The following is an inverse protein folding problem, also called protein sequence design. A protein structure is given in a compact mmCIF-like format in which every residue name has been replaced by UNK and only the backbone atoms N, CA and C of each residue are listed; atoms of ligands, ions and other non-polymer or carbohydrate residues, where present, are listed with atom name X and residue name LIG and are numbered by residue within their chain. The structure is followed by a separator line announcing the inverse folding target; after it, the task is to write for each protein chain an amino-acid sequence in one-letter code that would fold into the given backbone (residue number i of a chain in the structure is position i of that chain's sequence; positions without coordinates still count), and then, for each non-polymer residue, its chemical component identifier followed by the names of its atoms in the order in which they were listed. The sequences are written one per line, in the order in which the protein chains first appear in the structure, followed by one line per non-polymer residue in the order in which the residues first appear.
data_IF_969390097052
#
_entry.id   IF_969390097052
#
_cell.length_a   1.000
_cell.length_b   1.000
_cell.length_c   1.000
_cell.angle_alpha   90.00
_cell.angle_beta   90.00
_cell.angle_gamma   90.00
#
_symmetry.space_group_name_H-M   'P 1'
#
loop_
_entity.id
_entity.type
_entity.pdbx_description
1 polymer ?
#
# COMPACT_ATOMS: atom_id res chain seq x y z
N UNK A 1 -2.13 6.67 -6.43
CA UNK A 1 -3.10 6.66 -5.60
C UNK A 1 -2.77 7.78 -4.29
N UNK A 2 -3.47 8.55 -3.67
CA UNK A 2 -3.75 9.39 -2.69
C UNK A 2 -4.88 8.63 -1.76
N UNK A 3 -5.14 8.52 -0.56
CA UNK A 3 -5.68 9.02 0.63
C UNK A 3 -5.48 9.14 1.70
N UNK A 4 -6.56 9.40 2.87
CA UNK A 4 -6.34 10.02 4.20
C UNK A 4 -7.05 8.73 4.53
N UNK A 5 -6.81 8.68 5.92
CA UNK A 5 -7.45 7.80 7.00
C UNK A 5 -8.07 8.63 7.96
N UNK A 6 -9.15 8.44 8.37
CA UNK A 6 -10.00 9.50 9.60
C UNK A 6 -10.37 8.48 10.53
N UNK A 7 -10.47 8.62 12.03
CA UNK A 7 -11.42 8.13 13.14
C UNK A 7 -12.29 8.73 13.02
N UNK A 8 -13.26 8.32 14.03
CA UNK A 8 -14.27 8.92 14.53
C UNK A 8 -14.26 10.22 15.21
N UNK A 9 -14.62 11.10 15.01
CA UNK A 9 -14.69 12.44 15.31
C UNK A 9 -13.67 13.30 14.74
N UNK A 10 -13.14 13.00 13.60
CA UNK A 10 -12.48 13.53 12.07
C UNK A 10 -11.06 13.77 12.19
N UNK A 11 -10.63 13.01 13.34
CA UNK A 11 -8.96 12.87 13.78
C UNK A 11 -8.25 12.26 12.33
N UNK A 12 -7.39 12.76 11.64
CA UNK A 12 -6.76 12.27 10.73
C UNK A 12 -5.54 11.49 10.97
N UNK A 13 -5.40 10.36 11.23
CA UNK A 13 -4.67 8.91 11.30
C UNK A 13 -3.22 8.85 9.78
N UNK A 14 -3.89 8.72 9.15
CA UNK A 14 -3.15 8.12 8.03
C UNK A 14 -3.29 9.48 6.79
N UNK A 15 -2.11 8.96 5.87
CA UNK A 15 -2.02 9.91 4.32
C UNK A 15 -1.30 8.69 3.83
N UNK A 16 -1.68 8.31 2.68
CA UNK A 16 -0.68 7.25 1.72
C UNK A 16 -0.48 8.17 0.46
N UNK A 17 0.30 7.72 0.00
CA UNK A 17 0.78 8.28 -1.41
C UNK A 17 1.21 6.73 -2.23
N UNK A 18 0.95 5.74 -3.20
CA UNK A 18 1.04 5.06 -3.58
C UNK A 18 1.22 5.15 -5.09
N UNK A 19 2.60 4.64 -5.96
CA UNK A 19 2.87 5.55 -6.78
C UNK A 19 3.12 3.55 -7.85
N UNK A 20 2.67 3.94 -8.93
CA UNK A 20 3.31 2.61 -9.89
C UNK A 20 3.60 2.55 -11.31
N UNK A 21 4.30 2.19 -11.55
CA UNK A 21 5.43 2.42 -12.87
C UNK A 21 5.52 1.21 -13.52
N UNK A 22 5.96 1.04 -14.89
CA UNK A 22 5.57 -0.65 -15.64
C UNK A 22 7.54 -0.61 -15.20
N UNK A 23 7.78 -2.08 -15.46
CA UNK A 23 9.02 -1.98 -14.60
C UNK A 23 9.93 -2.36 -15.86
N UNK A 24 11.10 -1.88 -15.58
CA UNK A 24 12.08 -1.17 -16.22
C UNK A 24 11.69 -2.73 -17.91
N UNK A 25 12.10 -3.66 -17.99
CA UNK A 25 11.96 -4.85 -18.67
C UNK A 25 10.57 -4.72 -19.10
N UNK A 26 9.86 -4.26 -18.84
CA UNK A 26 8.53 -4.77 -19.59
C UNK A 26 7.79 -5.59 -18.99
N UNK A 27 7.95 -6.25 -17.88
CA UNK A 27 7.53 -7.46 -16.75
C UNK A 27 7.00 -7.35 -15.90
N UNK A 28 5.66 -6.59 -15.34
CA UNK A 28 4.84 -6.43 -14.42
C UNK A 28 5.48 -5.13 -14.42
N UNK A 29 5.54 -4.43 -12.81
CA UNK A 29 4.97 -3.49 -12.25
C UNK A 29 6.41 -3.27 -11.41
N UNK A 30 7.20 -2.15 -11.01
CA UNK A 30 7.47 -1.55 -9.55
C UNK A 30 6.46 -0.76 -9.04
N UNK A 31 6.28 -0.82 -7.54
CA UNK A 31 5.50 -0.12 -6.51
C UNK A 31 6.39 0.39 -5.61
N UNK A 32 5.94 1.89 -5.22
CA UNK A 32 6.62 2.89 -4.15
C UNK A 32 4.98 3.24 -3.15
N UNK A 33 5.21 2.30 -1.96
CA UNK A 33 4.24 2.47 -1.20
C UNK A 33 4.53 3.16 0.08
N UNK A 34 3.85 4.52 0.32
CA UNK A 34 4.13 5.17 1.30
C UNK A 34 2.98 5.95 2.06
N UNK A 35 3.15 6.08 3.42
CA UNK A 35 2.13 5.89 4.01
C UNK A 35 2.64 7.03 5.77
N UNK A 36 2.09 8.44 5.54
CA UNK A 36 2.24 8.80 6.74
C UNK A 36 1.93 8.80 7.96
N UNK A 37 2.12 8.95 9.06
CA UNK A 37 1.29 8.57 10.41
C UNK A 37 1.91 9.76 11.07
N UNK A 38 0.93 9.80 12.36
CA UNK A 38 0.97 10.77 13.09
C UNK A 38 2.09 10.53 14.03
N UNK A 39 3.17 11.99 14.55
CA UNK A 39 4.56 11.20 15.45
C UNK A 39 4.33 11.41 16.58
N UNK A 40 3.02 11.14 17.15
CA UNK A 40 2.69 9.76 18.14
C UNK A 40 2.57 8.66 18.08
N UNK A 41 2.89 7.74 16.86
CA UNK A 41 2.22 6.16 16.68
C UNK A 41 3.76 5.64 16.68
N UNK A 42 3.59 4.61 17.59
CA UNK A 42 4.80 4.40 17.99
C UNK A 42 5.18 3.27 16.44
N UNK A 43 6.80 2.74 17.01
CA UNK A 43 7.50 2.56 16.16
C UNK A 43 6.78 0.73 15.34
N UNK A 44 6.35 0.04 16.48
CA UNK A 44 5.29 -0.96 16.47
C UNK A 44 4.27 -0.78 15.73
N UNK A 45 3.23 -0.08 15.28
CA UNK A 45 2.11 0.62 14.54
C UNK A 45 2.71 0.49 12.91
N UNK A 46 3.69 1.22 13.26
CA UNK A 46 4.85 1.50 11.69
C UNK A 46 4.89 0.06 10.79
N UNK A 47 5.71 -0.64 11.53
CA UNK A 47 6.59 -1.72 11.10
C UNK A 47 5.16 -2.95 10.93
N UNK A 48 4.00 -2.81 11.31
CA UNK A 48 2.62 -3.63 11.47
C UNK A 48 2.59 -3.35 10.53
N UNK A 49 2.22 -1.92 9.95
CA UNK A 49 1.79 -1.19 8.90
C UNK A 49 2.96 -1.84 7.22
N UNK A 50 4.01 -1.76 7.99
CA UNK A 50 4.63 -1.92 6.73
C UNK A 50 4.68 -3.37 5.96
N UNK A 51 4.61 -4.31 7.21
CA UNK A 51 4.43 -5.89 6.83
C UNK A 51 2.81 -6.15 6.33
N UNK A 52 1.92 -5.60 6.62
CA UNK A 52 0.85 -5.23 6.15
C UNK A 52 0.80 -5.01 4.65
N UNK A 53 1.23 -3.87 4.29
CA UNK A 53 1.34 -3.59 3.02
C UNK A 53 2.21 -4.80 2.14
N UNK A 54 3.10 -5.16 2.52
CA UNK A 54 3.73 -6.52 1.85
C UNK A 54 3.07 -7.59 1.58
N UNK A 55 1.98 -7.83 2.31
CA UNK A 55 1.31 -9.29 2.40
C UNK A 55 -0.40 -8.92 1.66
N UNK A 56 -0.45 -7.71 2.01
CA UNK A 56 -1.85 -7.44 0.63
C UNK A 56 -1.37 -6.71 -0.70
N UNK A 57 -0.10 -6.20 -0.83
CA UNK A 57 -0.07 -5.85 -2.17
C UNK A 57 0.65 -7.13 -3.26
N UNK A 58 1.61 -7.94 -2.29
CA UNK A 58 1.73 -9.26 -3.10
C UNK A 58 0.96 -10.15 -3.36
N UNK A 59 -0.17 -10.23 -2.62
CA UNK A 59 -1.64 -11.51 -2.81
C UNK A 59 -2.61 -10.56 -3.49
N UNK A 60 -2.60 -9.15 -3.62
CA UNK A 60 -3.47 -8.62 -4.57
C UNK A 60 -3.40 -8.28 -6.09
N UNK A 61 -1.95 -8.68 -6.14
CA UNK A 61 -1.03 -8.55 -7.77
C UNK A 61 -0.87 -10.26 -7.77
N UNK A 62 -0.31 -10.66 -7.21
CA UNK A 62 -0.66 -11.89 -7.81
C UNK A 62 -1.78 -12.52 -8.34
N UNK A 63 -2.98 -12.37 -7.59
CA UNK A 63 -4.19 -12.82 -7.63
C UNK A 63 -5.38 -12.03 -9.09
N UNK A 64 -4.99 -11.06 -9.02
CA UNK A 64 -5.04 -9.91 -10.78
C UNK A 64 -4.24 -10.56 -11.51
N UNK A 65 -2.98 -11.35 -11.34
CA UNK A 65 -1.93 -11.56 -12.56
C UNK A 65 -2.69 -12.92 -12.86
N UNK A 66 -2.92 -13.77 -11.90
CA UNK A 66 -3.68 -15.19 -12.23
C UNK A 66 -5.06 -14.88 -13.07
N UNK A 67 -6.11 -14.03 -12.07
CA UNK A 67 -6.98 -14.05 -12.97
C UNK A 67 -7.37 -13.44 -14.32
N UNK A 68 -6.70 -12.22 -14.54
CA UNK A 68 -5.87 -11.87 -16.04
C UNK A 68 -5.20 -13.42 -16.83
N UNK A 69 -4.92 -14.27 -16.74
CA UNK A 69 -4.61 -15.64 -17.70
C UNK A 69 -5.90 -16.36 -17.77
N UNK A 70 -7.10 -16.41 -17.18
CA UNK A 70 -8.24 -17.15 -17.53
C UNK A 70 -9.32 -15.67 -17.79
N UNK A 71 -8.91 -14.71 -18.31
CA UNK A 71 -9.47 -13.87 -19.01
C UNK A 71 -9.89 -14.07 -20.66
#
# INVERSE_FOLDING_TARGET
MTARGFIEGGIQIMELYHQFKDHADGQGFDVDLAIYFPAACGEDVVECHRQHLLVEFSNWSKQAYEASKLA
#
